data_IF_246963246418
#
_entry.id   IF_246963246418
#
_cell.length_a   1.000
_cell.length_b   1.000
_cell.length_c   1.000
_cell.angle_alpha   90.00
_cell.angle_beta   90.00
_cell.angle_gamma   90.00
#
_symmetry.space_group_name_H-M   'P 1'
#
loop_
_entity.id
_entity.type
_entity.pdbx_description
1 polymer ?
#
# COMPACT_ATOMS: atom_id res chain seq x y z
N UNK A 1 -90.15 14.77 37.39
CA UNK A 1 -90.04 13.31 37.11
C UNK A 1 -88.49 13.08 37.22
N UNK A 2 -88.12 12.34 37.83
CA UNK A 2 -87.21 11.76 38.92
C UNK A 2 -86.32 11.69 37.77
N UNK A 3 -85.03 12.16 37.41
CA UNK A 3 -84.06 11.39 36.74
C UNK A 3 -83.20 10.26 37.45
N UNK A 4 -83.28 8.95 37.46
CA UNK A 4 -82.61 7.93 37.85
C UNK A 4 -80.89 7.82 37.40
N UNK A 5 -79.93 8.54 37.80
CA UNK A 5 -78.80 8.53 37.51
C UNK A 5 -77.78 6.90 38.08
N UNK A 6 -77.32 5.97 37.24
CA UNK A 6 -76.89 4.67 37.87
C UNK A 6 -75.72 5.09 37.75
N UNK A 7 -75.48 5.25 38.92
CA UNK A 7 -74.02 5.17 40.09
C UNK A 7 -73.48 3.33 39.15
N UNK A 8 -72.43 2.99 38.41
CA UNK A 8 -71.85 1.94 38.08
C UNK A 8 -70.82 1.65 39.25
N UNK A 9 -71.12 0.53 40.07
CA UNK A 9 -70.66 -0.10 40.98
C UNK A 9 -69.23 -0.72 40.15
N UNK A 10 -67.70 0.18 40.93
CA UNK A 10 -66.28 -0.54 40.33
C UNK A 10 -66.09 -1.73 40.91
N UNK A 11 -66.12 -3.11 39.97
CA UNK A 11 -66.20 -4.18 39.75
C UNK A 11 -64.48 -4.59 40.49
N UNK A 12 -64.12 -4.73 41.64
CA UNK A 12 -63.02 -5.37 42.46
C UNK A 12 -62.18 -6.21 41.85
N UNK A 13 -61.24 -6.21 41.70
CA UNK A 13 -60.55 -7.40 41.02
C UNK A 13 -59.98 -8.28 41.90
N UNK A 14 -59.74 -9.73 41.68
CA UNK A 14 -59.66 -10.93 42.96
C UNK A 14 -57.76 -11.01 42.12
N UNK A 15 -57.76 -11.69 43.34
CA UNK A 15 -56.25 -11.83 43.60
C UNK A 15 -55.79 -13.09 42.44
N UNK A 16 -56.34 -13.86 42.14
CA UNK A 16 -55.97 -15.08 41.22
C UNK A 16 -55.55 -14.24 39.87
N UNK A 17 -56.33 -13.04 39.73
CA UNK A 17 -56.96 -12.47 38.52
C UNK A 17 -55.39 -11.50 38.60
N UNK A 18 -55.43 -11.27 39.24
CA UNK A 18 -53.51 -10.44 39.80
C UNK A 18 -52.48 -11.20 39.56
N UNK A 19 -52.53 -12.07 40.03
CA UNK A 19 -51.35 -12.82 39.77
C UNK A 19 -50.90 -13.53 38.50
N UNK A 20 -52.37 -13.97 37.88
CA UNK A 20 -52.27 -14.12 36.33
C UNK A 20 -51.54 -13.23 35.73
N UNK A 21 -51.78 -11.80 35.84
CA UNK A 21 -51.32 -10.80 34.77
C UNK A 21 -49.91 -10.60 35.22
N UNK A 22 -49.78 -10.85 36.33
CA UNK A 22 -48.34 -10.54 36.90
C UNK A 22 -47.21 -11.68 35.77
N UNK A 23 -47.66 -12.79 36.17
CA UNK A 23 -47.17 -14.34 35.62
C UNK A 23 -46.66 -14.29 34.17
N UNK A 24 -48.21 -13.29 33.15
CA UNK A 24 -47.84 -13.49 32.18
C UNK A 24 -47.01 -12.14 31.57
N UNK A 25 -47.68 -10.97 32.26
CA UNK A 25 -46.36 -9.93 32.03
C UNK A 25 -45.00 -10.25 31.90
N UNK A 26 -44.56 -11.03 33.12
CA UNK A 26 -43.28 -11.14 33.42
C UNK A 26 -42.86 -12.80 31.85
N UNK A 27 -43.46 -13.20 31.36
CA UNK A 27 -43.45 -14.16 30.69
C UNK A 27 -43.28 -12.70 28.88
N UNK A 28 -44.15 -12.44 28.76
CA UNK A 28 -44.33 -11.64 27.80
C UNK A 28 -42.82 -10.17 28.12
N UNK A 29 -42.52 -9.94 29.07
CA UNK A 29 -41.88 -8.91 28.93
C UNK A 29 -40.36 -9.88 28.93
N UNK A 30 -40.25 -11.06 28.97
CA UNK A 30 -38.58 -11.70 28.96
C UNK A 30 -38.78 -11.44 27.35
N UNK A 31 -39.88 -12.17 26.99
CA UNK A 31 -39.53 -12.36 25.64
C UNK A 31 -39.50 -11.63 24.42
N UNK A 32 -40.27 -10.30 24.81
CA UNK A 32 -39.46 -9.10 24.26
C UNK A 32 -38.29 -8.97 24.29
N UNK A 33 -38.06 -8.65 25.56
CA UNK A 33 -36.45 -8.17 25.58
C UNK A 33 -35.38 -9.16 24.82
N UNK A 34 -35.60 -10.62 24.34
CA UNK A 34 -34.65 -11.35 23.47
C UNK A 34 -34.87 -10.93 22.46
N UNK A 35 -35.98 -10.36 22.00
CA UNK A 35 -36.38 -10.08 20.54
C UNK A 35 -36.23 -8.92 20.19
N UNK A 36 -35.53 -7.77 20.80
CA UNK A 36 -35.28 -6.39 20.96
C UNK A 36 -33.35 -6.92 20.81
N UNK A 37 -32.83 -7.66 21.61
CA UNK A 37 -31.40 -7.40 22.20
C UNK A 37 -30.97 -8.28 20.65
N UNK A 38 -31.34 -8.95 20.18
CA UNK A 38 -30.35 -10.18 18.75
C UNK A 38 -30.50 -8.66 17.57
N UNK A 39 -31.48 -8.04 17.28
CA UNK A 39 -31.50 -7.38 16.27
C UNK A 39 -30.54 -6.29 16.38
N UNK A 40 -30.72 -5.55 17.74
CA UNK A 40 -29.25 -4.53 18.10
C UNK A 40 -28.10 -5.20 18.15
N UNK A 41 -27.97 -6.36 18.72
CA UNK A 41 -26.36 -7.11 18.49
C UNK A 41 -25.92 -7.37 17.01
N UNK A 42 -26.88 -8.00 16.03
CA UNK A 42 -26.57 -8.23 14.96
C UNK A 42 -26.17 -7.08 13.97
N UNK A 43 -27.31 -5.73 14.53
CA UNK A 43 -26.72 -4.41 13.73
C UNK A 43 -25.63 -3.97 14.19
N UNK A 44 -24.74 -4.10 15.11
CA UNK A 44 -23.76 -3.42 15.75
C UNK A 44 -22.48 -4.44 15.40
N UNK A 45 -22.92 -5.87 15.10
CA UNK A 45 -21.70 -6.89 14.37
C UNK A 45 -21.82 -6.34 13.09
N UNK A 46 -22.70 -6.03 12.30
CA UNK A 46 -22.74 -5.82 10.88
C UNK A 46 -22.22 -4.34 10.98
N UNK A 47 -21.82 -3.87 11.40
CA UNK A 47 -21.64 -2.11 11.30
C UNK A 47 -19.90 -2.26 11.74
N UNK A 48 -19.85 -3.46 12.66
CA UNK A 48 -18.30 -3.04 13.25
C UNK A 48 -17.34 -4.22 11.98
N UNK A 49 -18.34 -5.13 11.19
CA UNK A 49 -17.29 -5.87 10.31
C UNK A 49 -17.56 -4.64 8.83
N UNK A 50 -18.30 -4.41 8.84
CA UNK A 50 -18.71 -2.76 7.39
C UNK A 50 -17.00 -2.27 8.04
N UNK A 51 -16.86 -1.50 8.59
CA UNK A 51 -15.83 -0.51 9.06
C UNK A 51 -14.41 -1.57 8.75
N UNK A 52 -14.53 -3.09 9.75
CA UNK A 52 -12.97 -3.33 9.12
C UNK A 52 -12.97 -3.99 7.64
N UNK A 53 -13.90 -4.04 7.26
CA UNK A 53 -13.87 -4.40 5.49
C UNK A 53 -13.76 -2.60 4.83
N UNK A 54 -13.89 -1.93 4.91
CA UNK A 54 -13.65 -0.64 4.65
C UNK A 54 -12.34 -0.21 4.85
N UNK A 55 -11.64 -0.54 5.94
CA UNK A 55 -10.09 -0.60 6.57
C UNK A 55 -9.01 -1.41 5.77
N UNK A 56 -9.65 -2.74 5.39
CA UNK A 56 -8.75 -3.62 4.87
C UNK A 56 -8.97 -2.72 3.07
N UNK A 57 -9.95 -2.42 2.66
CA UNK A 57 -10.07 -2.50 1.16
C UNK A 57 -9.29 -0.96 0.88
N UNK A 58 -9.44 0.08 1.77
CA UNK A 58 -8.29 1.12 1.71
C UNK A 58 -7.03 1.05 1.92
N UNK A 59 -6.25 0.37 2.91
CA UNK A 59 -5.14 -0.22 2.82
C UNK A 59 -4.45 -0.96 1.47
N UNK A 60 -5.61 -1.72 1.39
CA UNK A 60 -5.05 -2.66 -0.02
C UNK A 60 -5.38 -1.75 -1.24
N UNK A 61 -6.19 -1.02 -1.39
CA UNK A 61 -6.05 -0.47 -2.34
C UNK A 61 -4.92 0.53 -2.52
N UNK A 62 -4.48 1.41 -1.44
CA UNK A 62 -3.20 1.65 -1.38
C UNK A 62 -2.05 1.10 -1.76
N UNK A 63 -1.92 -0.05 -0.85
CA UNK A 63 -0.61 -1.17 -1.47
C UNK A 63 -0.29 -1.39 -2.70
N UNK A 64 -1.82 -2.01 -3.11
CA UNK A 64 -1.93 -2.08 -4.45
C UNK A 64 -1.30 -0.74 -5.60
N UNK A 65 -1.86 -0.11 -4.97
CA UNK A 65 -1.44 1.22 -6.61
C UNK A 65 0.36 1.71 -5.83
N UNK A 66 0.58 1.54 -4.75
CA UNK A 66 2.32 1.51 -4.45
C UNK A 66 3.48 0.73 -5.65
N UNK A 67 2.67 -0.46 -5.01
CA UNK A 67 3.46 -1.98 -5.72
C UNK A 67 3.07 -1.48 -7.27
N UNK A 68 2.12 -1.27 -7.81
CA UNK A 68 2.36 -0.91 -9.58
C UNK A 68 3.51 -0.23 -9.60
N UNK A 69 3.66 0.93 -8.83
CA UNK A 69 4.53 1.90 -9.31
C UNK A 69 6.25 1.67 -8.53
N UNK A 70 6.21 0.30 -8.21
CA UNK A 70 7.61 -0.03 -7.74
C UNK A 70 8.29 -0.38 -8.66
N UNK A 71 9.80 0.40 -8.89
CA UNK A 71 10.71 0.16 -9.73
C UNK A 71 10.86 -1.36 -9.93
N UNK A 72 11.00 -1.57 -11.56
CA UNK A 72 11.46 -2.89 -12.03
C UNK A 72 12.72 -3.79 -11.08
N UNK A 73 11.93 -4.95 -10.45
CA UNK A 73 13.56 -5.40 -9.84
C UNK A 73 13.63 -5.13 -7.89
N UNK A 74 13.45 -4.30 -7.80
CA UNK A 74 13.31 -3.46 -6.33
C UNK A 74 12.85 -4.08 -5.34
N UNK A 75 11.65 -5.08 -5.29
CA UNK A 75 10.72 -5.36 -4.07
C UNK A 75 11.92 -6.48 -3.63
N UNK A 76 11.73 -5.89 -1.94
CA UNK A 76 12.28 -6.93 -1.16
C UNK A 76 11.62 -7.32 -0.47
N UNK A 77 11.58 -8.33 0.48
CA UNK A 77 10.73 -8.93 1.73
C UNK A 77 11.65 -8.61 2.65
N UNK A 78 11.40 -8.04 4.01
CA UNK A 78 12.23 -7.94 5.23
C UNK A 78 11.22 -8.42 6.18
N UNK A 79 12.14 -9.26 7.30
CA UNK A 79 11.39 -9.39 8.65
C UNK A 79 10.43 -10.98 8.37
N UNK A 80 10.97 -11.64 7.29
CA UNK A 80 10.27 -12.90 7.15
C UNK A 80 8.99 -12.71 6.34
N UNK A 81 8.84 -11.54 5.72
CA UNK A 81 7.46 -10.73 4.68
C UNK A 81 6.31 -10.49 6.12
N UNK A 82 6.48 -10.14 7.04
CA UNK A 82 6.00 -9.07 7.72
C UNK A 82 6.33 -7.85 7.49
N UNK A 83 7.13 -7.21 6.72
CA UNK A 83 7.28 -6.07 5.82
C UNK A 83 7.96 -6.39 4.25
N UNK A 84 7.46 -5.34 3.60
CA UNK A 84 7.68 -5.37 1.95
C UNK A 84 7.97 -3.80 1.99
N UNK A 85 9.38 -3.85 0.88
CA UNK A 85 10.11 -2.50 0.77
C UNK A 85 10.41 -2.88 -1.00
N UNK A 86 10.37 -1.32 -1.15
CA UNK A 86 10.45 -1.26 -2.92
C UNK A 86 10.99 0.43 -3.00
N UNK A 87 11.60 0.21 -4.09
CA UNK A 87 11.89 1.85 -4.92
C UNK A 87 10.87 2.18 -5.65
N UNK A 88 10.01 3.60 -5.37
CA UNK A 88 8.90 4.17 -6.27
C UNK A 88 9.12 4.77 -6.86
N UNK A 89 8.57 4.88 -8.72
CA UNK A 89 8.72 5.13 -9.56
C UNK A 89 7.48 6.77 -9.41
N UNK A 90 8.16 7.58 -10.08
CA UNK A 90 6.85 8.47 -10.48
C UNK A 90 6.37 8.97 -12.06
N UNK A 91 7.58 8.30 -13.05
CA UNK A 91 7.44 8.80 -14.35
C UNK A 91 9.12 7.93 -15.16
N UNK A 92 8.90 7.86 -16.26
CA UNK A 92 10.07 7.52 -16.96
C UNK A 92 10.03 7.55 -18.34
N UNK A 93 11.14 7.61 -18.85
CA UNK A 93 11.43 8.34 -20.22
C UNK A 93 12.26 7.78 -21.10
N UNK A 94 12.29 7.81 -22.62
CA UNK A 94 14.10 7.69 -23.52
C UNK A 94 14.92 8.54 -23.08
N UNK A 95 15.94 8.14 -22.84
CA UNK A 95 16.87 9.17 -22.90
C UNK A 95 17.82 8.80 -24.55
N UNK A 96 18.41 9.87 -24.92
CA UNK A 96 18.93 10.21 -26.23
C UNK A 96 20.30 9.36 -26.28
N UNK A 97 19.99 8.04 -27.12
CA UNK A 97 21.31 7.45 -27.75
C UNK A 97 22.14 7.66 -28.73
N UNK A 98 23.20 7.09 -28.58
CA UNK A 98 24.18 7.35 -29.89
C UNK A 98 23.31 6.69 -31.25
N UNK A 99 22.97 5.52 -31.01
CA UNK A 99 22.43 4.93 -32.12
C UNK A 99 20.86 5.81 -32.64
N UNK A 100 20.87 6.73 -31.89
CA UNK A 100 19.47 7.69 -32.57
C UNK A 100 20.25 8.33 -33.26
N UNK A 101 21.00 8.88 -33.50
CA UNK A 101 21.85 9.69 -34.50
C UNK A 101 21.42 10.98 -34.56
N UNK A 102 20.59 11.56 -33.54
CA UNK A 102 20.18 12.73 -33.33
C UNK A 102 21.37 13.80 -32.74
N UNK A 103 20.87 14.85 -33.24
CA UNK A 103 21.55 16.16 -33.08
C UNK A 103 20.96 16.31 -30.64
N UNK A 104 21.96 16.08 -30.03
CA UNK A 104 21.66 16.33 -28.32
C UNK A 104 22.47 15.98 -27.56
N UNK A 105 22.36 16.22 -26.10
CA UNK A 105 23.27 15.12 -25.34
C UNK A 105 22.77 13.74 -24.94
N UNK A 106 23.83 12.90 -25.39
CA UNK A 106 23.60 11.74 -25.30
C UNK A 106 23.94 11.04 -24.25
N UNK A 107 23.25 9.90 -23.63
CA UNK A 107 23.59 9.33 -21.95
C UNK A 107 24.56 8.62 -22.36
N UNK A 108 26.04 8.76 -21.67
CA UNK A 108 26.99 8.28 -22.18
C UNK A 108 27.45 7.08 -21.04
N UNK A 109 27.92 6.13 -21.03
CA UNK A 109 27.98 4.95 -20.67
C UNK A 109 29.61 4.87 -20.18
N UNK A 110 30.26 5.22 -21.17
CA UNK A 110 31.78 5.19 -21.23
C UNK A 110 32.74 6.79 -20.45
N UNK A 111 32.04 7.85 -20.36
CA UNK A 111 32.68 8.73 -19.46
C UNK A 111 31.65 9.43 -18.56
N UNK A 112 32.37 9.02 -17.44
CA UNK A 112 31.98 9.56 -16.42
C UNK A 112 31.90 11.53 -16.21
N UNK A 113 32.63 11.77 -16.95
CA UNK A 113 32.35 13.59 -16.80
C UNK A 113 31.42 14.10 -17.66
N UNK A 114 30.62 13.07 -18.59
CA UNK A 114 29.26 13.55 -19.23
C UNK A 114 28.18 13.47 -17.94
N UNK A 115 27.42 14.82 -17.67
CA UNK A 115 26.81 14.96 -16.22
C UNK A 115 25.04 15.14 -17.18
N UNK A 116 25.43 15.00 -18.49
CA UNK A 116 24.07 15.93 -19.09
C UNK A 116 23.08 14.60 -20.08
N UNK A 117 22.04 14.31 -20.02
CA UNK A 117 21.53 13.85 -21.63
C UNK A 117 20.41 14.55 -21.69
N UNK A 118 19.70 14.20 -22.90
CA UNK A 118 18.26 14.54 -23.30
C UNK A 118 17.36 13.88 -23.11
N UNK A 119 15.89 13.91 -22.90
CA UNK A 119 14.95 13.12 -23.06
C UNK A 119 14.29 12.92 -24.24
N UNK A 120 14.27 11.61 -24.81
CA UNK A 120 13.23 11.69 -26.30
C UNK A 120 11.98 12.06 -26.12
N UNK A 121 10.96 13.03 -26.26
CA UNK A 121 9.84 12.66 -26.68
C UNK A 121 9.69 14.23 -25.21
N UNK A 122 8.15 14.57 -25.02
CA UNK A 122 7.51 15.51 -23.85
C UNK A 122 8.26 15.19 -22.74
N UNK A 123 9.05 16.26 -21.93
CA UNK A 123 9.52 16.26 -20.82
C UNK A 123 8.22 16.40 -20.06
N UNK A 124 7.96 15.57 -18.73
CA UNK A 124 6.80 15.16 -18.03
C UNK A 124 6.93 16.92 -16.59
N UNK A 125 5.38 16.99 -17.10
CA UNK A 125 5.45 18.14 -16.20
C UNK A 125 4.62 17.60 -14.73
N UNK A 126 3.96 19.02 -14.03
CA UNK A 126 3.09 18.77 -13.23
C UNK A 126 3.60 17.56 -11.57
N UNK A 127 2.61 17.11 -11.44
CA UNK A 127 3.03 15.92 -10.41
C UNK A 127 4.08 15.03 -10.56
N UNK A 128 4.52 15.11 -12.04
CA UNK A 128 5.30 14.07 -13.01
C UNK A 128 6.40 14.53 -13.21
N UNK A 129 6.77 16.21 -13.18
CA UNK A 129 7.72 16.54 -13.07
C UNK A 129 8.83 16.02 -12.70
N UNK A 130 10.22 16.29 -13.51
CA UNK A 130 11.41 15.43 -13.18
C UNK A 130 11.81 16.76 -12.50
N UNK A 131 12.64 16.94 -11.24
CA UNK A 131 13.18 17.61 -9.68
C UNK A 131 14.26 17.46 -9.52
N UNK A 132 15.14 18.36 -8.94
CA UNK A 132 16.21 17.97 -8.30
C UNK A 132 16.29 17.16 -7.04
N UNK A 133 16.63 16.29 -6.83
CA UNK A 133 16.92 15.49 -5.74
C UNK A 133 16.02 14.21 -5.95
N UNK A 134 15.50 13.93 -7.37
CA UNK A 134 15.32 12.56 -7.81
C UNK A 134 16.02 11.84 -8.04
N UNK A 135 15.70 10.54 -8.35
CA UNK A 135 17.33 9.53 -9.10
C UNK A 135 16.59 9.33 -10.35
N UNK A 136 17.48 8.91 -11.19
CA UNK A 136 17.21 8.26 -12.44
C UNK A 136 17.83 6.94 -12.68
N UNK A 137 17.07 5.85 -12.92
CA UNK A 137 17.93 4.76 -12.84
C UNK A 137 17.71 4.43 -14.17
N UNK A 138 18.34 3.74 -14.57
CA UNK A 138 18.55 2.91 -15.84
C UNK A 138 18.89 1.11 -16.14
N UNK A 139 17.95 0.09 -16.13
CA UNK A 139 18.07 -1.02 -16.62
C UNK A 139 18.13 -1.76 -15.36
N UNK A 140 17.48 -1.45 -14.31
CA UNK A 140 17.60 -2.24 -13.14
C UNK A 140 17.26 -3.52 -13.07
N UNK A 141 18.08 -4.50 -12.75
CA UNK A 141 18.01 -5.94 -12.84
C UNK A 141 18.03 -6.77 -11.55
N UNK A 142 17.95 -5.92 -10.02
CA UNK A 142 17.70 -6.41 -9.28
C UNK A 142 18.87 -6.41 -8.14
N UNK A 143 18.56 -7.26 -6.92
CA UNK A 143 19.72 -7.09 -5.77
C UNK A 143 20.63 -8.04 -6.17
N UNK A 144 21.86 -7.57 -5.79
CA UNK A 144 22.92 -8.29 -6.30
C UNK A 144 23.55 -8.74 -7.54
N UNK A 145 22.83 -7.81 -8.71
CA UNK A 145 23.18 -7.63 -10.40
C UNK A 145 23.71 -6.63 -10.51
N UNK A 146 25.21 -6.33 -9.39
CA UNK A 146 26.16 -4.81 -10.51
C UNK A 146 26.91 -4.98 -11.25
N UNK A 147 26.60 -3.87 -12.11
CA UNK A 147 26.34 -2.58 -11.68
C UNK A 147 24.98 -2.61 -11.64
N UNK A 148 24.13 -3.23 -12.54
CA UNK A 148 22.24 -2.67 -12.32
C UNK A 148 21.62 -3.22 -11.26
N UNK A 149 21.68 -2.50 -9.75
CA UNK A 149 21.60 -2.84 -8.95
C UNK A 149 20.96 -1.56 -7.88
N UNK A 150 20.22 -1.22 -8.07
CA UNK A 150 19.65 0.14 -7.94
C UNK A 150 20.04 0.58 -6.86
N UNK A 151 19.65 -0.13 -5.70
CA UNK A 151 20.63 -0.55 -3.84
C UNK A 151 21.84 -0.49 -3.68
N UNK A 152 22.48 -1.01 -4.80
CA UNK A 152 24.12 -0.71 -4.53
C UNK A 152 24.42 0.41 -5.41
N UNK A 153 23.34 1.43 -6.30
CA UNK A 153 24.02 3.05 -6.58
C UNK A 153 24.35 2.46 -8.08
N UNK A 154 25.00 1.63 -8.94
CA UNK A 154 25.69 1.58 -9.72
C UNK A 154 24.97 2.21 -11.10
N UNK A 155 23.68 2.07 -10.96
CA UNK A 155 23.16 2.38 -11.79
C UNK A 155 21.88 3.39 -11.42
N UNK A 156 22.42 4.19 -10.26
CA UNK A 156 21.40 5.87 -10.32
C UNK A 156 21.97 6.69 -10.18
N UNK A 157 21.43 7.75 -10.73
CA UNK A 157 22.14 9.14 -10.85
C UNK A 157 21.11 9.74 -10.07
N UNK A 158 21.57 10.85 -9.23
CA UNK A 158 20.76 12.51 -8.95
C UNK A 158 20.85 13.45 -9.73
N UNK A 159 19.29 13.05 -9.53
CA UNK A 159 18.78 14.83 -10.64
C UNK A 159 19.34 16.02 -9.78
N UNK A 160 20.37 17.05 -10.73
CA UNK A 160 20.75 18.35 -9.81
C UNK A 160 20.03 19.39 -10.72
N UNK A 161 19.52 19.56 -11.63
CA UNK A 161 18.80 20.37 -12.50
C UNK A 161 17.90 19.89 -13.93
N UNK A 162 17.12 20.28 -14.13
CA UNK A 162 16.30 20.10 -15.79
C UNK A 162 16.22 21.56 -16.16
N UNK A 163 16.83 21.17 -17.36
CA UNK A 163 16.31 22.91 -18.38
C UNK A 163 15.63 21.97 -19.88
N UNK A 164 14.34 22.83 -20.37
CA UNK A 164 14.33 22.16 -21.40
C UNK A 164 13.93 20.44 -20.99
N UNK A 165 14.43 19.69 -22.12
CA UNK A 165 14.56 18.50 -22.54
C UNK A 165 15.55 17.88 -21.54
N UNK A 166 16.90 18.16 -21.32
CA UNK A 166 18.06 18.15 -20.61
C UNK A 166 17.70 17.96 -19.13
N UNK A 167 18.22 16.45 -18.55
CA UNK A 167 18.53 16.35 -17.17
C UNK A 167 20.31 16.52 -16.87
N UNK A 168 20.26 17.33 -15.76
CA UNK A 168 21.50 17.17 -15.44
C UNK A 168 21.72 16.29 -13.90
N UNK A 169 22.88 14.99 -14.10
CA UNK A 169 23.15 14.97 -13.18
C UNK A 169 24.62 15.12 -12.14
N UNK A 170 24.44 14.53 -10.91
CA UNK A 170 25.63 15.00 -10.08
C UNK A 170 26.41 14.23 -10.30
N UNK A 171 26.16 13.02 -10.52
CA UNK A 171 27.26 12.08 -11.51
C UNK A 171 27.15 11.55 -12.58
N UNK A 172 27.80 10.86 -12.98
CA UNK A 172 27.29 9.54 -14.06
C UNK A 172 27.80 8.20 -13.39
N UNK A 173 27.01 7.47 -12.89
CA UNK A 173 27.52 6.16 -12.54
C UNK A 173 27.22 4.79 -13.65
N UNK A 174 26.48 5.45 -14.64
CA UNK A 174 26.26 4.91 -15.83
C UNK A 174 27.67 4.27 -16.36
N UNK A 175 28.78 5.54 -16.45
CA UNK A 175 29.59 5.37 -17.03
C UNK A 175 31.02 4.57 -15.99
N UNK A 176 31.06 3.03 -17.05
CA UNK A 176 32.16 1.89 -16.57
C UNK A 176 32.95 1.50 -17.73
N UNK A 177 33.85 1.71 -16.80
CA UNK A 177 35.43 1.40 -17.32
C UNK A 177 35.44 0.14 -17.43
N UNK A 178 36.21 -0.69 -18.39
CA UNK A 178 36.64 -2.07 -18.87
C UNK A 178 37.35 -2.70 -17.52
N UNK A 179 36.82 -4.12 -17.13
CA UNK A 179 36.34 -5.24 -17.52
C UNK A 179 34.63 -5.10 -17.15
N UNK A 180 33.95 -4.22 -16.56
CA UNK A 180 32.85 -3.93 -16.13
C UNK A 180 32.23 -3.58 -17.30
N UNK A 181 30.83 -4.41 -17.53
CA UNK A 181 30.19 -4.45 -18.92
C UNK A 181 29.33 -3.17 -18.76
N UNK A 182 29.22 -2.57 -19.78
CA UNK A 182 27.98 -1.63 -20.16
C UNK A 182 26.43 -1.97 -19.85
N UNK A 183 25.96 -1.28 -18.98
CA UNK A 183 24.64 -2.15 -18.90
C UNK A 183 23.02 -1.00 -18.97
N UNK A 184 23.55 -0.24 -20.80
CA UNK A 184 22.48 0.47 -21.09
C UNK A 184 20.99 -0.38 -21.77
N UNK A 185 20.16 -0.01 -21.10
CA UNK A 185 18.80 0.06 -21.15
C UNK A 185 18.41 -0.52 -22.84
N UNK A 186 18.29 -2.09 -23.43
CA UNK A 186 17.97 -2.61 -24.80
C UNK A 186 16.68 -1.32 -25.11
N UNK A 187 15.82 -0.62 -24.97
CA UNK A 187 15.20 0.46 -25.41
C UNK A 187 15.21 1.55 -24.85
N UNK A 188 16.63 1.94 -24.83
CA UNK A 188 16.91 3.32 -24.27
C UNK A 188 16.29 4.14 -22.93
N UNK A 189 15.81 3.18 -22.11
CA UNK A 189 14.87 3.58 -21.45
C UNK A 189 15.37 3.59 -19.97
N UNK A 190 15.03 5.24 -18.84
CA UNK A 190 15.17 5.32 -17.67
C UNK A 190 13.51 5.52 -17.19
N UNK A 191 13.90 5.16 -15.61
CA UNK A 191 12.57 4.95 -14.35
C UNK A 191 13.50 6.70 -13.78
N UNK A 192 12.41 7.56 -13.23
CA UNK A 192 12.58 8.23 -12.22
C UNK A 192 11.85 8.00 -10.82
N UNK A 193 12.99 7.20 -9.87
CA UNK A 193 12.35 7.01 -8.51
C UNK A 193 12.58 8.80 -7.72
N UNK A 194 11.87 8.18 -6.78
CA UNK A 194 11.40 9.32 -5.92
C UNK A 194 12.03 8.63 -4.22
N UNK A 195 12.41 7.34 -4.32
CA UNK A 195 13.04 6.78 -2.85
C UNK A 195 12.23 5.64 -2.88
N UNK A 196 12.40 5.38 -1.44
CA UNK A 196 11.80 4.04 -1.09
C UNK A 196 10.52 3.70 -0.06
N UNK A 197 9.69 2.48 -0.51
CA UNK A 197 8.38 2.68 0.37
C UNK A 197 8.72 1.35 1.31
N UNK A 198 8.59 1.34 2.36
CA UNK A 198 8.70 0.36 3.44
C UNK A 198 7.12 0.30 4.03
N UNK A 199 6.21 -0.91 3.80
CA UNK A 199 4.72 -1.13 3.97
C UNK A 199 5.09 -2.43 5.54
N UNK A 200 5.09 -1.91 6.69
CA UNK A 200 5.50 -2.66 7.92
C UNK A 200 4.01 -3.02 8.61
N UNK A 201 4.02 -4.65 8.46
CA UNK A 201 3.30 -4.80 9.17
C UNK A 201 3.43 -5.31 10.87
N UNK A 202 2.66 -5.18 11.69
CA UNK A 202 2.99 -5.18 13.35
C UNK A 202 1.73 -5.98 13.51
N UNK A 203 1.16 -7.32 13.51
CA UNK A 203 -0.17 -7.94 13.50
C UNK A 203 -0.21 -8.76 15.59
N UNK A 204 -1.10 -7.96 15.79
CA UNK A 204 -1.08 -8.22 17.31
C UNK A 204 -2.91 -8.80 17.62
N UNK A 205 -2.63 -10.35 17.96
CA UNK A 205 -4.05 -10.65 18.61
C UNK A 205 -4.18 -10.09 19.67
N UNK A 206 -5.65 -10.54 20.03
CA UNK A 206 -6.56 -9.97 18.54
C UNK A 206 -6.96 -8.40 18.42
N UNK A 207 -6.23 -8.11 16.95
CA UNK A 207 -6.40 -6.85 16.73
C UNK A 207 -5.95 -5.42 17.65
N UNK A 208 -4.54 -5.46 18.15
CA UNK A 208 -4.32 -4.52 18.87
C UNK A 208 -2.98 -4.25 17.68
N UNK A 209 -2.78 -4.86 16.53
CA UNK A 209 -1.75 -4.57 15.49
C UNK A 209 -2.09 -3.36 14.74
N UNK A 210 -1.04 -3.12 14.21
CA UNK A 210 -1.30 -2.04 13.09
C UNK A 210 -0.30 -2.47 11.56
N UNK A 211 -0.84 -1.89 9.95
CA UNK A 211 -0.24 -1.92 9.04
C UNK A 211 0.05 -0.58 8.93
N UNK A 212 1.32 -0.51 8.69
CA UNK A 212 2.19 1.33 8.60
C UNK A 212 2.67 1.29 7.11
N UNK A 213 2.74 2.99 6.54
CA UNK A 213 3.80 2.89 5.62
C UNK A 213 4.34 3.53 5.94
N UNK A 214 5.81 3.40 5.72
CA UNK A 214 6.91 4.26 5.82
C UNK A 214 7.68 5.10 4.36
N UNK A 215 7.91 6.28 4.40
CA UNK A 215 8.56 6.50 3.07
C UNK A 215 9.46 7.30 3.48
N UNK A 216 10.73 7.06 2.71
CA UNK A 216 12.14 7.69 2.67
C UNK A 216 12.12 8.45 1.35
N UNK A 217 12.57 9.66 0.74
CA UNK A 217 13.60 10.25 -0.20
C UNK A 217 14.76 9.66 -0.85
N UNK A 218 15.13 8.77 -0.31
CA UNK A 218 16.80 7.91 -0.10
C UNK A 218 16.13 6.57 -1.00
N UNK A 219 17.12 6.36 -1.32
CA UNK A 219 17.30 4.50 -1.92
C UNK A 219 18.09 4.08 -1.06
N UNK A 220 17.14 2.89 -0.19
CA UNK A 220 18.00 2.35 0.42
C UNK A 220 17.18 0.88 0.66
N UNK A 221 17.58 0.08 1.30
CA UNK A 221 17.18 -0.92 1.49
C UNK A 221 17.15 -1.42 3.39
N UNK A 222 17.38 -0.56 3.86
CA UNK A 222 17.42 -0.47 5.16
C UNK A 222 16.57 -1.30 6.28
N UNK A 223 16.46 -1.89 7.47
CA UNK A 223 15.42 -2.37 8.43
C UNK A 223 16.12 -2.01 9.47
N UNK A 224 15.62 -1.24 10.67
CA UNK A 224 14.33 -0.58 10.31
C UNK A 224 14.59 0.66 9.19
N UNK A 225 13.09 0.47 8.70
CA UNK A 225 13.12 1.73 7.31
C UNK A 225 13.24 3.20 7.98
N UNK A 226 13.88 4.09 7.02
CA UNK A 226 14.18 5.41 7.16
C UNK A 226 12.57 6.24 7.26
N UNK A 227 12.52 7.15 7.96
CA UNK A 227 11.01 7.48 8.02
C UNK A 227 10.21 7.36 8.87
N UNK A 228 9.15 8.49 8.48
CA UNK A 228 8.05 8.73 9.55
C UNK A 228 6.96 7.37 8.95
N UNK A 229 6.32 6.70 9.84
CA UNK A 229 5.32 5.72 9.79
C UNK A 229 3.74 6.84 9.71
N UNK A 230 3.18 6.04 8.84
CA UNK A 230 1.56 6.51 8.31
C UNK A 230 0.88 5.26 8.46
N UNK A 231 -0.36 5.25 9.35
CA UNK A 231 -0.88 4.27 9.52
C UNK A 231 -1.86 4.39 8.45
N UNK A 232 -2.24 2.70 8.24
CA UNK A 232 -2.85 2.81 7.15
C UNK A 232 -3.66 1.50 7.57
N UNK A 233 -3.68 0.96 8.32
CA UNK A 233 -4.59 -0.31 9.23
C UNK A 233 -4.39 -0.36 10.35
N UNK A 234 -5.47 -0.06 11.60
CA UNK A 234 -5.19 -0.46 12.87
C UNK A 234 -5.70 -1.76 12.76
N UNK A 235 -6.07 -2.03 14.18
CA UNK A 235 -6.90 -3.84 14.21
C UNK A 235 -6.33 -4.55 13.48
N UNK A 236 -5.32 -4.84 13.27
CA UNK A 236 -4.37 -5.94 12.82
C UNK A 236 -4.22 -6.85 13.48
N UNK A 237 -4.48 -7.83 13.29
CA UNK A 237 -4.47 -9.77 14.04
C UNK A 237 -3.08 -10.11 13.78
N UNK A 238 -3.03 -9.99 12.07
CA UNK A 238 -2.17 -10.86 11.20
C UNK A 238 -2.14 -10.36 10.19
N UNK A 239 -0.94 -10.10 9.15
CA UNK A 239 -0.68 -9.87 7.94
C UNK A 239 0.75 -10.51 7.42
N UNK A 240 0.49 -11.01 6.04
CA UNK A 240 1.64 -11.61 5.71
C UNK A 240 2.01 -10.65 4.47
N UNK A 241 3.27 -10.93 3.76
CA UNK A 241 3.79 -10.37 2.13
C UNK A 241 4.23 -11.75 2.04
N UNK A 242 4.26 -12.14 0.97
CA UNK A 242 4.97 -12.96 -0.25
C UNK A 242 4.96 -12.70 -1.55
N UNK A 243 6.39 -12.53 -1.75
CA UNK A 243 6.60 -12.06 -3.51
C UNK A 243 7.46 -13.80 -4.58
N UNK A 244 6.68 -14.16 -5.66
CA UNK A 244 7.50 -14.95 -6.09
C UNK A 244 7.71 -13.90 -7.51
N UNK A 245 9.19 -13.47 -7.60
CA UNK A 245 9.65 -13.54 -9.06
C UNK A 245 9.55 -15.10 -10.25
N UNK A 246 8.55 -14.30 -11.35
CA UNK A 246 8.65 -15.66 -12.50
C UNK A 246 9.96 -16.00 -12.69
N UNK A 247 9.64 -17.14 -13.43
CA UNK A 247 10.48 -17.45 -14.49
C UNK A 247 11.37 -16.08 -15.47
N UNK A 248 10.17 -16.05 -15.77
CA UNK A 248 10.52 -14.43 -17.04
C UNK A 248 10.38 -13.39 -15.92
N UNK A 249 12.00 -13.15 -15.58
CA UNK A 249 12.16 -11.79 -14.59
C UNK A 249 11.41 -10.49 -14.73
N UNK A 250 10.52 -10.31 -16.54
CA UNK A 250 9.78 -9.30 -16.60
C UNK A 250 8.79 -9.24 -15.94
N UNK A 251 8.11 -10.17 -15.07
CA UNK A 251 6.64 -10.52 -14.56
C UNK A 251 7.16 -10.90 -12.98
N UNK A 252 6.51 -10.44 -11.90
CA UNK A 252 6.50 -10.94 -10.94
C UNK A 252 4.96 -11.35 -9.79
N UNK A 253 4.72 -11.75 -8.96
CA UNK A 253 3.49 -11.77 -7.67
C UNK A 253 3.86 -11.36 -6.61
N UNK A 254 3.17 -10.32 -6.34
CA UNK A 254 2.95 -10.56 -4.37
C UNK A 254 2.08 -10.36 -4.28
N UNK A 255 1.76 -11.86 -3.40
CA UNK A 255 0.80 -11.64 -2.28
C UNK A 255 0.86 -11.12 -1.05
N UNK A 256 -0.56 -10.79 -0.68
CA UNK A 256 -0.80 -10.26 0.36
C UNK A 256 -1.88 -10.66 1.13
N UNK A 257 -1.32 -10.91 2.69
CA UNK A 257 -2.88 -10.69 3.69
C UNK A 257 -3.24 -10.23 4.86
N UNK A 258 -4.14 -9.67 5.01
CA UNK A 258 -4.77 -8.90 6.14
C UNK A 258 -5.34 -9.64 6.93
N UNK A 259 -5.35 -9.73 8.16
CA UNK A 259 -6.78 -10.18 8.70
C UNK A 259 -6.51 -9.10 10.09
N UNK A 260 -8.03 -8.43 10.05
CA UNK A 260 -8.33 -7.54 11.12
C UNK A 260 -9.71 -7.57 12.14
N UNK A 261 -9.54 -7.60 12.96
CA UNK A 261 -10.36 -7.97 14.70
C UNK A 261 -10.50 -7.41 15.18
N UNK A 262 -11.51 -7.09 15.92
CA UNK A 262 -11.85 -5.95 16.91
C UNK A 262 -11.41 -6.82 18.44
N UNK A 263 -10.89 -6.36 19.08
CA UNK A 263 -10.91 -7.10 20.53
C UNK A 263 -11.94 -7.52 21.09
N UNK A 264 -12.64 -7.03 20.75
CA UNK A 264 -14.49 -7.05 21.75
C UNK A 264 -15.24 -7.38 20.94
N UNK A 265 -15.23 -8.56 19.87
CA UNK A 265 -16.47 -8.14 18.88
C UNK A 265 -16.17 -10.07 18.42
N UNK A 266 -17.25 -11.16 18.10
CA UNK A 266 -16.91 -12.01 17.38
C UNK A 266 -16.74 -11.88 16.19
N UNK A 267 -15.89 -11.72 15.29
CA UNK A 267 -15.43 -11.89 13.92
C UNK A 267 -13.86 -11.42 13.81
N UNK A 268 -13.68 -11.46 12.87
CA UNK A 268 -12.10 -11.60 11.80
C UNK A 268 -12.77 -11.34 10.50
N UNK A 269 -12.35 -10.72 10.13
CA UNK A 269 -12.21 -10.04 8.47
C UNK A 269 -10.86 -10.46 7.69
N UNK A 270 -10.54 -11.46 7.08
CA UNK A 270 -9.27 -11.92 6.08
C UNK A 270 -9.74 -11.48 4.65
N UNK A 271 -8.39 -10.85 4.07
CA UNK A 271 -8.59 -9.89 2.90
C UNK A 271 -7.08 -10.88 2.27
N UNK A 272 -7.24 -11.02 1.11
CA UNK A 272 -6.09 -11.54 0.43
C UNK A 272 -6.48 -11.32 -0.86
N UNK A 273 -5.42 -10.72 -1.48
CA UNK A 273 -5.22 -10.34 -2.90
C UNK A 273 -3.79 -10.76 -3.31
N UNK A 274 -3.44 -11.25 -4.60
CA UNK A 274 -2.28 -11.21 -5.62
C UNK A 274 -2.57 -9.85 -6.76
N UNK A 275 -1.10 -9.05 -6.38
CA UNK A 275 -1.03 -8.28 -7.63
C UNK A 275 0.19 -8.38 -8.38
N UNK A 276 -0.28 -8.63 -9.49
CA UNK A 276 0.96 -8.50 -10.58
C UNK A 276 1.57 -6.91 -10.75
N UNK A 277 3.03 -7.45 -10.81
CA UNK A 277 4.25 -6.61 -10.98
C UNK A 277 5.10 -6.65 -12.16
N UNK A 278 5.08 -5.36 -13.12
CA UNK A 278 5.76 -5.32 -14.24
C UNK A 278 7.09 -5.01 -13.96
N UNK A 279 8.22 -5.80 -14.13
CA UNK A 279 9.85 -5.96 -14.19
C UNK A 279 10.57 -5.82 -15.15
N UNK A 280 9.72 -5.26 -16.60
CA UNK A 280 10.15 -4.62 -17.45
C UNK A 280 11.02 -3.50 -16.76
N UNK A 281 12.69 -3.48 -16.82
CA UNK A 281 13.59 -2.36 -16.66
C UNK A 281 13.82 -1.44 -18.01
#
# INVERSE_FOLDING_TARGET
MSARTYTRAARGFTLIEAIVVIVITGILSGIVALFIRVPIQNYADNAARAELTDIADLAMQRLRRDIRLALPNSIVLLNNGSSIQFLITKTGGRYLSADDGAVGNELDFTDATKLTFDVVGPMPDARQAILPGDFIVVYNLGTGMSPADAYAGGNVATVTGVAGNTITMNANPFAVVPPVPVMESPNHRFQVVTGTVTYICNGVAPGAGTLTRVYSNTISSANPPVGAPALLANKVTACQFDYQALPNTHSAMVGVSLTLERPVSEGAVQLVQQIHVDNTP
#
